data_IF_410069294160
#
_entry.id   IF_410069294160
#
_cell.length_a   1.000
_cell.length_b   1.000
_cell.length_c   1.000
_cell.angle_alpha   90.00
_cell.angle_beta   90.00
_cell.angle_gamma   90.00
#
_symmetry.space_group_name_H-M   'P 1'
#
loop_
_entity.id
_entity.type
_entity.pdbx_description
1 polymer ?
#
# COMPACT_ATOMS: atom_id res chain seq x y z
N UNK A 1 14.68 -2.20 -2.75
CA UNK A 1 15.29 -0.79 -3.31
C UNK A 1 14.12 -1.24 -4.95
N UNK A 2 13.29 -0.12 -4.69
CA UNK A 2 12.93 -0.05 -6.05
C UNK A 2 13.41 0.96 -7.09
N UNK A 3 14.15 0.71 -7.48
CA UNK A 3 14.58 1.75 -8.32
C UNK A 3 14.26 1.99 -9.58
N UNK A 4 13.81 2.88 -10.61
CA UNK A 4 13.39 3.29 -12.11
C UNK A 4 14.05 3.47 -12.88
N UNK A 5 14.49 3.07 -13.86
CA UNK A 5 15.20 3.35 -14.85
C UNK A 5 14.61 4.07 -15.73
N UNK A 6 15.15 5.69 -16.02
CA UNK A 6 14.83 6.21 -16.76
C UNK A 6 14.94 6.65 -18.40
N UNK A 7 13.74 6.49 -19.75
CA UNK A 7 13.52 5.69 -20.86
C UNK A 7 14.39 7.13 -21.04
N UNK A 8 15.15 6.97 -22.77
CA UNK A 8 15.49 8.24 -23.39
C UNK A 8 14.02 9.23 -23.71
N UNK A 9 13.19 8.27 -24.17
CA UNK A 9 12.16 9.27 -24.52
C UNK A 9 10.96 9.43 -23.83
N UNK A 10 11.46 9.73 -22.31
CA UNK A 10 10.52 9.65 -21.29
C UNK A 10 10.65 11.31 -20.76
N UNK A 11 9.42 12.01 -20.53
CA UNK A 11 9.38 13.19 -20.05
C UNK A 11 9.62 13.00 -18.31
N UNK A 12 10.01 14.03 -18.00
CA UNK A 12 10.49 13.92 -16.51
C UNK A 12 9.29 13.80 -15.43
N UNK A 13 7.98 14.57 -15.98
CA UNK A 13 7.25 14.14 -15.08
C UNK A 13 6.63 12.71 -14.88
N UNK A 14 6.47 11.81 -16.33
CA UNK A 14 6.10 10.71 -16.16
C UNK A 14 6.68 10.00 -15.12
N UNK A 15 8.08 10.14 -15.42
CA UNK A 15 9.11 9.30 -14.73
C UNK A 15 8.61 9.40 -13.39
N UNK A 16 8.65 10.81 -12.73
CA UNK A 16 8.40 11.23 -11.01
C UNK A 16 6.88 10.39 -11.17
N UNK A 17 6.37 10.27 -11.58
CA UNK A 17 4.51 10.02 -11.72
C UNK A 17 4.75 8.32 -11.26
N UNK A 18 5.69 7.71 -11.88
CA UNK A 18 5.88 6.55 -12.17
C UNK A 18 6.48 5.81 -10.69
N UNK A 19 7.99 6.69 -10.04
CA UNK A 19 7.96 6.58 -9.33
C UNK A 19 7.45 6.36 -7.90
N UNK A 20 6.37 7.87 -7.99
CA UNK A 20 5.67 7.85 -6.65
C UNK A 20 4.85 6.84 -6.37
N UNK A 21 3.98 6.37 -7.92
CA UNK A 21 3.34 5.31 -7.36
C UNK A 21 4.20 4.11 -7.25
N UNK A 22 5.10 3.66 -7.75
CA UNK A 22 6.14 2.67 -7.36
C UNK A 22 6.46 2.67 -5.65
N UNK A 23 6.81 3.99 -5.24
CA UNK A 23 7.07 4.07 -3.55
C UNK A 23 5.47 4.31 -2.72
N UNK A 24 4.29 4.22 -3.63
CA UNK A 24 3.22 4.22 -3.10
C UNK A 24 2.89 2.11 -3.11
N UNK A 25 3.05 1.93 -4.10
CA UNK A 25 2.36 0.56 -3.93
C UNK A 25 3.71 -0.60 -3.07
N UNK A 26 4.55 0.04 -3.10
CA UNK A 26 5.38 -0.43 -2.27
C UNK A 26 5.68 -0.39 -0.71
N UNK A 27 4.79 0.54 -0.50
CA UNK A 27 3.78 0.79 0.65
C UNK A 27 4.63 1.24 2.08
N UNK A 28 5.53 2.26 1.28
CA UNK A 28 7.17 2.41 2.23
C UNK A 28 6.63 3.89 3.28
N UNK A 29 5.61 4.19 2.87
CA UNK A 29 5.00 5.70 3.68
C UNK A 29 4.33 4.78 4.98
N UNK A 30 3.63 3.95 4.72
CA UNK A 30 2.66 2.74 5.64
C UNK A 30 3.79 2.26 6.73
N UNK A 31 4.96 1.73 6.01
CA UNK A 31 6.28 1.18 6.89
C UNK A 31 7.05 2.50 7.80
N UNK A 32 7.34 3.41 6.82
CA UNK A 32 7.92 4.60 7.78
C UNK A 32 6.53 5.14 8.97
N UNK A 33 5.50 4.92 8.60
CA UNK A 33 4.54 4.94 9.65
C UNK A 33 4.26 4.27 10.98
N UNK A 34 4.70 3.22 10.30
CA UNK A 34 4.24 2.12 11.70
C UNK A 34 5.65 1.99 12.51
N UNK A 35 7.06 2.30 11.71
CA UNK A 35 8.24 1.95 12.70
C UNK A 35 8.40 3.04 12.95
N UNK A 36 7.90 4.23 12.87
CA UNK A 36 8.73 5.65 13.37
C UNK A 36 8.30 5.86 15.33
N UNK A 37 7.79 4.50 15.67
CA UNK A 37 8.03 4.30 17.35
C UNK A 37 7.69 3.33 17.63
N UNK A 38 8.22 2.29 18.64
CA UNK A 38 7.71 1.08 18.92
C UNK A 38 6.79 0.83 19.58
N UNK A 39 6.22 -0.35 18.81
CA UNK A 39 4.72 -0.79 18.72
C UNK A 39 5.00 -2.21 20.07
N UNK A 40 4.36 -2.31 20.84
CA UNK A 40 4.15 -3.81 21.52
C UNK A 40 4.34 -4.50 21.01
N UNK A 41 4.73 -5.86 21.22
CA UNK A 41 4.16 -7.24 20.48
C UNK A 41 2.56 -7.26 20.36
N UNK A 42 1.52 -7.30 21.53
CA UNK A 42 0.75 -7.72 21.43
C UNK A 42 0.16 -6.26 20.78
N UNK A 43 -0.05 -5.15 20.61
CA UNK A 43 -0.40 -3.96 19.78
C UNK A 43 -0.26 -4.21 18.63
N UNK A 44 0.87 -4.74 17.89
CA UNK A 44 1.28 -5.38 16.70
C UNK A 44 0.59 -5.96 16.43
N UNK A 45 0.09 -7.01 17.06
CA UNK A 45 -0.65 -8.51 16.61
C UNK A 45 -2.32 -8.25 16.45
N UNK A 46 -2.47 -6.98 17.12
CA UNK A 46 -4.36 -6.53 17.29
C UNK A 46 -4.11 -5.72 15.99
N UNK A 47 -3.20 -4.91 16.02
CA UNK A 47 -3.22 -4.33 14.38
C UNK A 47 -2.92 -4.98 13.13
N UNK A 48 -2.74 -5.70 13.10
CA UNK A 48 -2.33 -6.82 12.15
C UNK A 48 -3.61 -7.84 12.22
N UNK A 49 -4.59 -7.97 13.01
CA UNK A 49 -5.42 -8.68 12.63
C UNK A 49 -6.91 -8.00 12.41
N UNK A 50 -7.04 -6.26 13.20
CA UNK A 50 -7.64 -4.90 12.16
C UNK A 50 -7.84 -5.44 11.11
N UNK A 51 -6.68 -5.06 10.73
CA UNK A 51 -6.12 -4.76 9.41
C UNK A 51 -6.80 -6.11 7.75
N UNK A 52 -6.03 -7.08 8.57
CA UNK A 52 -6.39 -8.50 8.07
C UNK A 52 -8.28 -8.46 7.92
N UNK A 53 -9.10 -7.78 9.20
CA UNK A 53 -10.56 -8.41 8.86
C UNK A 53 -10.86 -7.30 8.20
N UNK A 54 -10.50 -5.86 8.52
CA UNK A 54 -10.81 -4.87 7.49
C UNK A 54 -11.12 -5.13 5.71
N UNK A 55 -9.53 -5.46 5.62
CA UNK A 55 -9.50 -6.23 4.39
C UNK A 55 -10.44 -6.83 3.76
N UNK A 56 -10.48 -8.13 4.43
CA UNK A 56 -11.65 -9.18 4.23
C UNK A 56 -13.29 -8.20 3.96
N UNK A 57 -13.63 -7.52 5.00
CA UNK A 57 -15.15 -6.64 4.96
C UNK A 57 -15.19 -6.33 3.39
N UNK A 58 -13.98 -5.27 2.99
CA UNK A 58 -14.45 -4.49 1.97
C UNK A 58 -13.91 -5.14 0.46
N UNK A 59 -13.29 -6.62 0.06
CA UNK A 59 -13.48 -7.27 -0.68
C UNK A 59 -14.52 -8.21 -0.79
N UNK A 60 -15.59 -8.74 0.66
CA UNK A 60 -16.63 -9.19 1.05
C UNK A 60 -17.88 -8.38 0.22
N UNK A 61 -17.76 -6.82 0.61
CA UNK A 61 -18.88 -5.97 0.06
C UNK A 61 -18.11 -5.49 -1.46
N UNK A 62 -17.42 -5.63 -1.97
CA UNK A 62 -17.28 -5.50 -3.54
C UNK A 62 -17.45 -6.96 -3.84
N UNK A 63 -17.18 -7.93 -3.59
CA UNK A 63 -17.79 -9.32 -4.44
C UNK A 63 -19.64 -9.01 -4.41
N UNK A 64 -20.18 -8.99 -3.36
CA UNK A 64 -21.21 -8.87 -3.02
C UNK A 64 -21.95 -7.74 -4.42
N UNK A 65 -21.64 -6.55 -4.49
CA UNK A 65 -22.10 -5.39 -5.19
C UNK A 65 -21.52 -6.09 -6.92
N UNK A 66 -20.46 -6.86 -7.04
CA UNK A 66 -20.49 -7.02 -8.09
C UNK A 66 -21.09 -8.44 -9.04
N UNK A 67 -21.83 -9.02 -7.82
CA UNK A 67 -22.83 -10.39 -8.22
C UNK A 67 -24.05 -9.79 -8.05
N UNK A 68 -24.35 -8.51 -7.74
CA UNK A 68 -25.97 -8.16 -7.99
C UNK A 68 -26.23 -7.10 -9.46
N UNK A 69 -24.89 -6.48 -10.04
CA UNK A 69 -24.69 -6.03 -11.62
C UNK A 69 -24.36 -6.89 -12.98
#
# INVERSE_FOLDING_TARGET
MNGIVLREDEAFEKALRRFTKTCERAGILSDVKKYRHYEKPSEEKKRRLNSSKRKRIREEKRMTFRSEH
#
